data_IF_129641681716
#
_entry.id   IF_129641681716
#
_cell.length_a   1.000
_cell.length_b   1.000
_cell.length_c   1.000
_cell.angle_alpha   90.00
_cell.angle_beta   90.00
_cell.angle_gamma   90.00
#
_symmetry.space_group_name_H-M   'P 1'
#
loop_
_entity.id
_entity.type
_entity.pdbx_description
1 polymer ?
#
# COMPACT_ATOMS: atom_id res chain seq x y z
N UNK A 1 -13.77 -8.80 3.06
CA UNK A 1 -12.30 -8.54 2.38
C UNK A 1 -11.32 -9.44 2.29
N UNK A 2 -10.28 -9.59 1.90
CA UNK A 2 -9.06 -10.15 1.66
C UNK A 2 -7.91 -9.14 2.29
N UNK A 3 -7.51 -9.74 3.32
CA UNK A 3 -6.00 -8.94 4.18
C UNK A 3 -4.98 -9.71 3.15
N UNK A 4 -3.97 -10.21 3.69
CA UNK A 4 -2.65 -10.91 3.16
C UNK A 4 -3.00 -11.55 2.16
N UNK A 5 -4.25 -12.72 1.84
CA UNK A 5 -4.89 -13.31 0.52
C UNK A 5 -5.05 -12.15 -0.09
N UNK A 6 -4.95 -11.42 -1.19
CA UNK A 6 -5.76 -10.15 -1.38
C UNK A 6 -6.27 -10.59 -3.13
N UNK A 7 -5.68 -11.57 -3.50
CA UNK A 7 -6.22 -12.32 -4.80
C UNK A 7 -7.81 -12.89 -4.36
N UNK A 8 -8.31 -13.19 -3.31
CA UNK A 8 -9.53 -13.67 -2.81
C UNK A 8 -10.16 -12.64 -2.52
N UNK A 9 -10.21 -11.15 -2.54
CA UNK A 9 -10.81 -10.31 -2.36
C UNK A 9 -12.39 -10.67 -3.29
N UNK A 10 -13.56 -10.17 -2.50
CA UNK A 10 -14.97 -10.51 -2.42
C UNK A 10 -15.52 -9.22 -2.60
N UNK A 11 -14.79 -7.92 -2.77
CA UNK A 11 -15.44 -6.47 -3.60
C UNK A 11 -15.76 -7.05 -5.13
N UNK A 12 -16.89 -6.94 -5.64
CA UNK A 12 -17.36 -6.93 -6.87
C UNK A 12 -17.62 -5.78 -7.48
N UNK A 13 -17.57 -6.03 -8.71
CA UNK A 13 -17.92 -4.87 -9.85
C UNK A 13 -18.49 -5.37 -11.06
N UNK A 14 -19.74 -5.16 -11.27
CA UNK A 14 -20.67 -5.64 -12.33
C UNK A 14 -20.97 -4.67 -13.28
N UNK A 15 -20.36 -4.95 -14.58
CA UNK A 15 -21.07 -3.77 -16.26
C UNK A 15 -21.93 -3.36 -16.24
N UNK A 16 -22.65 -2.14 -15.92
CA UNK A 16 -24.13 -1.71 -15.85
C UNK A 16 -23.64 0.09 -16.77
N UNK A 17 -24.00 -0.44 -18.35
CA UNK A 17 -23.60 0.41 -19.45
C UNK A 17 -22.07 0.95 -19.28
N UNK A 18 -21.89 2.13 -19.28
CA UNK A 18 -20.82 2.96 -19.79
C UNK A 18 -20.32 2.88 -17.82
N UNK A 19 -21.17 2.67 -16.54
CA UNK A 19 -20.14 2.37 -15.29
C UNK A 19 -19.94 1.10 -14.92
N UNK A 20 -19.23 0.68 -14.00
CA UNK A 20 -19.32 -0.51 -12.88
C UNK A 20 -20.17 0.04 -11.58
N UNK A 21 -21.30 -0.87 -11.27
CA UNK A 21 -21.68 -1.17 -9.89
C UNK A 21 -20.74 -2.07 -9.18
N UNK A 22 -20.14 -1.21 -7.71
CA UNK A 22 -19.32 -1.83 -7.04
C UNK A 22 -19.98 -2.00 -5.76
N UNK A 23 -20.18 -3.19 -4.95
CA UNK A 23 -20.79 -3.40 -4.11
C UNK A 23 -19.57 -4.90 -3.00
N UNK A 24 -19.43 -4.16 -1.87
CA UNK A 24 -18.84 -4.92 -1.21
C UNK A 24 -17.99 -4.11 0.07
N UNK A 25 -16.74 -4.64 0.50
CA UNK A 25 -16.35 -3.75 1.47
C UNK A 25 -14.20 -3.80 1.77
N UNK A 26 -13.79 -2.85 1.98
CA UNK A 26 -12.69 -3.13 2.28
C UNK A 26 -12.18 -2.61 3.31
N UNK A 27 -11.43 -3.78 4.46
CA UNK A 27 -11.15 -3.17 5.57
C UNK A 27 -9.08 -2.73 6.00
N UNK A 28 -9.10 -1.98 6.97
CA UNK A 28 -7.72 -1.66 7.13
C UNK A 28 -7.37 -0.31 6.68
N UNK A 29 -8.43 0.24 5.94
CA UNK A 29 -8.23 1.19 5.03
C UNK A 29 -7.58 2.58 6.12
N UNK A 30 -6.25 2.98 5.54
CA UNK A 30 -5.47 4.06 6.52
C UNK A 30 -5.97 5.33 5.99
N UNK A 31 -6.57 6.27 6.59
CA UNK A 31 -6.76 7.52 6.10
C UNK A 31 -7.99 7.86 4.98
N UNK A 32 -9.27 6.58 5.01
CA UNK A 32 -10.30 6.82 4.50
C UNK A 32 -11.20 7.79 4.81
N UNK A 33 -10.90 8.25 6.28
CA UNK A 33 -11.74 9.46 5.96
C UNK A 33 -11.61 11.05 5.83
N UNK A 34 -10.48 11.20 5.09
CA UNK A 34 -9.68 12.29 4.51
C UNK A 34 -9.45 12.24 3.20
N UNK A 35 -9.26 11.19 3.29
CA UNK A 35 -9.14 11.01 1.13
C UNK A 35 -10.44 11.02 0.66
N UNK A 36 -9.83 11.86 -0.40
CA UNK A 36 -10.79 12.76 -2.09
C UNK A 36 -11.13 10.87 -2.59
N UNK A 37 -10.16 10.01 -2.85
CA UNK A 37 -10.49 8.68 -3.49
C UNK A 37 -9.95 7.42 -3.23
N UNK A 38 -10.26 6.56 -3.21
CA UNK A 38 -9.84 5.20 -2.87
C UNK A 38 -9.49 4.56 -4.24
N UNK A 39 -8.22 3.87 -3.99
CA UNK A 39 -7.67 2.82 -5.26
C UNK A 39 -8.64 1.66 -4.70
N UNK A 40 -9.12 1.16 -5.61
CA UNK A 40 -9.73 -0.27 -5.89
C UNK A 40 -9.63 -1.30 -5.80
N UNK A 41 -8.66 -2.45 -5.56
CA UNK A 41 -8.83 -4.10 -6.60
C UNK A 41 -10.34 -4.47 -6.46
N UNK A 42 -11.03 -4.72 -7.54
CA UNK A 42 -12.67 -5.04 -7.60
C UNK A 42 -12.54 -6.59 -8.52
N UNK A 43 -13.37 -7.29 -7.91
CA UNK A 43 -13.76 -8.39 -9.00
C UNK A 43 -14.69 -8.10 -10.00
N UNK A 44 -14.47 -8.10 -11.28
CA UNK A 44 -14.98 -7.93 -12.25
C UNK A 44 -14.78 -9.05 -13.11
N UNK A 45 -14.69 -10.41 -13.17
CA UNK A 45 -15.03 -11.71 -13.66
C UNK A 45 -14.85 -12.43 -12.52
N UNK A 46 -15.64 -13.19 -11.96
CA UNK A 46 -15.86 -14.17 -11.20
C UNK A 46 -15.88 -15.27 -11.52
N UNK A 47 -15.56 -15.78 -12.82
CA UNK A 47 -15.09 -17.14 -13.46
C UNK A 47 -14.08 -17.27 -13.49
N UNK A 48 -13.23 -16.42 -13.19
CA UNK A 48 -11.89 -16.13 -14.00
C UNK A 48 -10.78 -16.64 -12.31
N UNK A 49 -9.89 -17.38 -12.79
CA UNK A 49 -8.54 -18.09 -11.89
C UNK A 49 -8.46 -16.48 -10.68
N UNK A 50 -8.02 -16.68 -9.75
CA UNK A 50 -7.87 -15.97 -8.55
C UNK A 50 -7.51 -14.67 -8.80
N UNK A 51 -6.22 -14.52 -9.66
CA UNK A 51 -5.18 -13.33 -9.71
C UNK A 51 -5.91 -12.28 -11.23
N UNK A 52 -6.43 -13.42 -11.83
CA UNK A 52 -7.41 -12.86 -13.07
C UNK A 52 -8.41 -12.76 -13.07
N UNK A 53 -9.26 -11.70 -13.67
CA UNK A 53 -11.04 -11.28 -13.35
C UNK A 53 -10.45 -10.02 -12.07
N UNK A 54 -9.69 -9.48 -12.04
CA UNK A 54 -9.52 -8.03 -11.06
C UNK A 54 -9.19 -7.06 -11.85
N UNK A 55 -10.08 -6.29 -11.90
CA UNK A 55 -9.88 -4.64 -11.85
C UNK A 55 -9.33 -3.66 -11.08
N UNK A 56 -8.44 -2.56 -11.09
CA UNK A 56 -7.97 -1.38 -10.67
C UNK A 56 -8.90 -0.93 -10.99
N UNK A 57 -9.89 -0.10 -9.78
CA UNK A 57 -10.42 1.47 -10.16
C UNK A 57 -10.01 2.76 -8.71
N UNK A 58 -10.29 4.04 -9.42
CA UNK A 58 -10.17 4.98 -8.65
C UNK A 58 -11.97 5.41 -8.50
N UNK A 59 -11.81 5.48 -7.53
CA UNK A 59 -13.30 5.63 -6.90
C UNK A 59 -13.47 7.08 -6.02
N UNK A 60 -14.43 7.94 -6.49
CA UNK A 60 -14.21 9.10 -5.33
C UNK A 60 -15.12 8.59 -4.00
N UNK A 61 -14.62 9.10 -2.88
CA UNK A 61 -14.75 9.16 -1.51
C UNK A 61 -16.29 9.65 -1.94
N UNK A 62 -16.68 10.77 -2.19
CA UNK A 62 -17.89 11.25 -2.46
C UNK A 62 -18.97 10.60 -2.95
N UNK A 63 -18.68 9.58 -3.56
CA UNK A 63 -19.87 9.08 -4.70
C UNK A 63 -20.69 8.38 -3.29
N UNK A 64 -22.16 8.32 -4.36
CA UNK A 64 -23.58 7.90 -3.31
C UNK A 64 -23.25 6.23 -3.00
N UNK A 65 -23.25 5.97 -1.79
CA UNK A 65 -23.65 4.44 -1.63
C UNK A 65 -21.95 3.94 -0.82
N UNK A 66 -20.98 5.48 -0.82
CA UNK A 66 -20.07 4.90 0.27
C UNK A 66 -19.87 5.40 1.48
N UNK A 67 -20.28 4.27 2.49
CA UNK A 67 -19.76 4.33 4.05
C UNK A 67 -18.45 4.34 4.57
N UNK A 68 -18.03 4.96 5.35
CA UNK A 68 -16.94 4.95 6.08
C UNK A 68 -16.84 4.31 7.88
N UNK A 69 -16.56 3.03 8.01
CA UNK A 69 -16.54 3.07 9.71
C UNK A 69 -15.22 2.93 10.59
N UNK A 70 -15.28 3.51 11.35
CA UNK A 70 -13.79 3.73 12.22
C UNK A 70 -13.59 2.45 12.71
N UNK A 71 -12.41 1.62 12.22
CA UNK A 71 -11.82 0.59 13.51
C UNK A 71 -11.09 1.33 14.62
N UNK A 72 -11.08 0.41 15.59
CA UNK A 72 -10.28 0.99 17.04
C UNK A 72 -9.33 -0.17 17.12
N UNK A 73 -7.96 -0.05 17.44
CA UNK A 73 -7.29 -0.17 18.15
C UNK A 73 -7.62 -0.45 19.77
N UNK A 74 -6.77 -1.79 20.38
CA UNK A 74 -7.07 -2.08 21.76
C UNK A 74 -6.91 -1.05 22.63
N UNK A 75 -6.03 -0.01 23.12
CA UNK A 75 -5.86 1.13 23.05
C UNK A 75 -6.54 2.55 22.54
N UNK A 76 -7.37 2.05 22.19
CA UNK A 76 -8.44 2.97 22.01
C UNK A 76 -8.64 3.82 21.13
N UNK A 77 -7.60 3.67 20.10
CA UNK A 77 -6.90 4.77 18.83
C UNK A 77 -7.43 4.49 17.83
N UNK A 78 -8.22 4.81 16.90
CA UNK A 78 -8.50 4.88 15.32
C UNK A 78 -7.23 5.06 14.72
N UNK A 79 -7.12 4.07 14.15
CA UNK A 79 -5.87 3.76 13.35
C UNK A 79 -6.38 3.36 11.64
N UNK A 80 -7.55 2.50 11.78
CA UNK A 80 -7.87 2.22 10.33
C UNK A 80 -9.40 2.48 10.01
N UNK A 81 -9.94 2.10 9.24
CA UNK A 81 -10.94 2.25 8.62
C UNK A 81 -11.76 0.93 8.04
N UNK A 82 -12.73 0.47 7.76
CA UNK A 82 -13.88 -0.46 6.80
C UNK A 82 -14.55 0.87 6.02
N UNK A 83 -14.33 0.30 4.74
CA UNK A 83 -14.96 0.91 3.76
C UNK A 83 -15.84 0.30 2.91
N UNK A 84 -17.39 0.58 3.33
CA UNK A 84 -18.39 -0.42 2.41
C UNK A 84 -18.62 0.71 1.09
N UNK A 85 -19.60 -0.49 0.49
CA UNK A 85 -19.55 0.20 -0.93
C UNK A 85 -21.40 -0.83 -1.24
N UNK A 86 -21.61 0.25 -1.46
CA UNK A 86 -23.32 -0.14 -1.39
C UNK A 86 -24.15 0.30 -2.87
N UNK A 87 -23.97 -0.48 -4.32
CA UNK A 87 -24.65 0.12 -5.78
C UNK A 87 -23.33 1.36 -5.75
N UNK A 88 -22.19 1.44 -5.48
CA UNK A 88 -21.42 2.82 -5.70
C UNK A 88 -21.80 2.65 -7.48
N UNK A 89 -21.89 3.76 -8.20
CA UNK A 89 -21.23 4.15 -9.34
C UNK A 89 -20.28 4.67 -9.91
N UNK A 90 -19.60 3.63 -10.97
CA UNK A 90 -17.92 4.40 -10.96
C UNK A 90 -17.60 4.57 -12.55
N UNK A 91 -17.79 5.51 -13.29
CA UNK A 91 -17.53 5.53 -14.60
C UNK A 91 -16.50 4.31 -15.24
N UNK A 92 -16.74 3.71 -16.27
CA UNK A 92 -15.27 2.64 -16.75
C UNK A 92 -14.11 3.31 -17.47
N UNK A 93 -14.31 4.98 -17.17
CA UNK A 93 -12.78 5.61 -17.59
C UNK A 93 -12.15 5.86 -16.46
N UNK A 94 -12.79 5.40 -14.85
CA UNK A 94 -12.00 5.68 -13.52
C UNK A 94 -11.07 4.11 -13.71
N UNK A 95 -10.74 3.01 -14.50
CA UNK A 95 -10.19 2.30 -14.42
C UNK A 95 -8.86 2.15 -14.73
N UNK A 96 -8.14 1.50 -14.19
CA UNK A 96 -6.68 1.93 -14.03
C UNK A 96 -6.05 0.88 -15.15
N UNK A 97 -5.54 0.80 -16.14
CA UNK A 97 -5.52 -0.39 -17.05
C UNK A 97 -6.32 -1.40 -17.85
N UNK A 98 -5.92 -2.33 -18.26
CA UNK A 98 -7.25 -3.12 -19.10
C UNK A 98 -7.87 -4.12 -17.68
N UNK A 99 -9.33 -3.92 -18.25
CA UNK A 99 -10.08 -4.67 -17.52
C UNK A 99 -9.84 -6.33 -17.55
N UNK A 100 -9.95 -6.61 -15.97
CA UNK A 100 -9.73 -7.76 -15.74
C UNK A 100 -7.59 -8.15 -15.64
N UNK A 101 -7.17 -6.86 -15.65
CA UNK A 101 -5.59 -6.65 -15.71
C UNK A 101 -5.18 -5.98 -14.54
N UNK A 102 -6.12 -5.50 -13.61
CA UNK A 102 -5.63 -5.02 -12.33
C UNK A 102 -4.81 -5.57 -11.04
N UNK A 103 -4.78 -6.75 -11.35
CA UNK A 103 -3.40 -7.71 -10.73
C UNK A 103 -2.47 -7.09 -10.67
N UNK A 104 -1.89 -6.62 -12.36
CA UNK A 104 -0.43 -6.57 -12.75
C UNK A 104 -0.37 -5.12 -12.44
N UNK A 105 -1.51 -4.14 -12.33
CA UNK A 105 -0.76 -2.55 -11.88
C UNK A 105 -1.18 -2.62 -10.12
N UNK A 106 -1.64 -3.98 -9.60
CA UNK A 106 -1.65 -4.14 -7.86
C UNK A 106 0.07 -4.36 -7.91
N UNK A 107 0.46 -5.18 -8.49
CA UNK A 107 1.89 -5.66 -8.30
C UNK A 107 2.75 -4.81 -8.83
N UNK A 108 2.96 -3.73 -9.47
CA UNK A 108 3.65 -2.59 -9.82
C UNK A 108 3.28 -2.03 -8.35
N UNK A 109 2.38 -1.52 -8.13
CA UNK A 109 2.16 -0.85 -6.55
C UNK A 109 2.74 -1.53 -5.26
N UNK A 110 2.23 -2.20 -5.01
CA UNK A 110 3.37 -3.37 -4.17
C UNK A 110 4.85 -3.21 -3.99
N UNK A 111 4.99 -3.47 -5.26
CA UNK A 111 6.32 -3.59 -5.17
C UNK A 111 7.17 -2.46 -4.30
N UNK A 112 6.89 -0.76 -5.11
CA UNK A 112 7.52 0.17 -4.16
C UNK A 112 7.17 0.10 -2.78
N UNK A 113 5.96 -0.39 -2.54
CA UNK A 113 4.98 -0.04 -1.05
C UNK A 113 5.90 -0.49 -0.02
N UNK A 114 6.72 -2.07 -0.17
CA UNK A 114 7.57 -3.02 0.01
C UNK A 114 8.65 -2.31 1.02
N UNK A 115 9.42 -1.46 -0.04
CA UNK A 115 10.15 -0.33 0.21
C UNK A 115 10.20 0.55 1.35
N UNK A 116 8.88 0.78 1.15
CA UNK A 116 8.45 2.11 2.49
C UNK A 116 8.50 1.56 3.97
N UNK A 117 8.04 -0.05 3.82
CA UNK A 117 7.50 -0.68 4.89
C UNK A 117 8.97 -0.64 5.85
N UNK A 118 10.37 -0.92 5.26
CA UNK A 118 11.70 -0.60 5.67
C UNK A 118 11.68 0.10 7.07
N UNK A 119 10.96 1.33 7.35
CA UNK A 119 11.42 2.38 7.27
C UNK A 119 12.95 2.55 7.84
N UNK A 120 13.98 2.58 7.05
CA UNK A 120 15.41 3.07 7.21
C UNK A 120 15.84 3.98 7.66
N UNK A 121 15.14 5.07 6.93
CA UNK A 121 15.48 6.88 7.06
C UNK A 121 15.16 7.37 8.18
N UNK A 122 13.82 6.80 8.88
CA UNK A 122 13.22 7.00 10.04
C UNK A 122 13.85 5.94 11.18
N UNK A 123 14.28 4.88 11.18
CA UNK A 123 15.28 4.11 12.42
C UNK A 123 16.74 4.81 12.82
N UNK A 124 16.67 5.39 11.41
CA UNK A 124 18.28 5.87 11.69
C UNK A 124 18.51 7.43 12.22
N UNK A 125 17.09 8.17 11.87
CA UNK A 125 17.10 9.35 13.01
C UNK A 125 16.74 8.50 14.66
N UNK A 126 15.83 7.96 14.33
CA UNK A 126 15.45 7.45 15.93
C UNK A 126 17.56 7.25 17.02
N UNK A 127 18.17 6.36 16.05
CA UNK A 127 19.52 5.48 16.39
C UNK A 127 20.25 6.66 16.69
N UNK A 128 20.31 7.80 15.58
CA UNK A 128 21.07 8.97 15.82
C UNK A 128 20.36 9.60 16.84
N UNK A 129 19.33 9.96 17.47
CA UNK A 129 18.99 10.77 18.52
C UNK A 129 19.50 9.88 20.03
N UNK A 130 19.22 8.91 20.19
CA UNK A 130 19.64 7.67 21.11
C UNK A 130 21.25 8.05 21.32
N UNK A 131 22.07 7.59 20.15
CA UNK A 131 23.41 7.60 20.14
C UNK A 131 23.65 9.25 20.95
N UNK A 132 22.66 10.31 20.91
CA UNK A 132 23.07 11.97 20.82
C UNK A 132 22.82 11.74 22.24
N UNK A 133 21.65 10.98 23.18
CA UNK A 133 20.96 11.67 24.60
C UNK A 133 22.38 10.40 25.32
N UNK A 134 22.90 9.32 24.57
CA UNK A 134 23.70 8.56 25.29
C UNK A 134 25.45 8.93 25.76
N UNK A 135 25.67 9.94 24.49
CA UNK A 135 26.90 10.53 24.13
C UNK A 135 28.55 10.23 25.07
N UNK A 136 27.50 10.68 26.51
CA UNK A 136 28.57 10.56 27.69
C UNK A 136 27.98 9.11 28.43
N UNK A 137 27.02 8.48 28.33
CA UNK A 137 27.01 7.32 29.29
C UNK A 137 27.55 6.16 28.27
N UNK A 138 27.43 5.95 27.39
CA UNK A 138 27.67 4.59 26.25
C UNK A 138 28.90 4.73 25.71
N UNK A 139 29.89 5.70 26.13
CA UNK A 139 31.21 5.68 25.85
C UNK A 139 32.02 4.76 27.04
N UNK A 140 31.18 4.62 28.27
CA UNK A 140 31.74 4.35 29.66
C UNK A 140 31.12 2.76 29.82
N UNK A 141 29.94 2.25 28.99
CA UNK A 141 29.48 1.09 29.40
C UNK A 141 29.76 0.31 27.86
N UNK A 142 30.68 -0.83 27.66
CA UNK A 142 30.96 -1.53 26.09
C UNK A 142 29.98 -2.25 26.10
N UNK A 143 29.25 -2.83 26.12
CA UNK A 143 27.45 -3.73 25.96
C UNK A 143 26.46 -3.01 25.08
N UNK A 144 26.74 -1.75 26.09
CA UNK A 144 25.48 -0.47 25.56
C UNK A 144 26.34 -0.02 24.06
N UNK A 145 27.71 0.48 23.87
CA UNK A 145 28.45 0.86 23.01
C UNK A 145 28.39 -0.38 21.56
N UNK A 146 28.63 -1.70 21.96
CA UNK A 146 28.49 -2.95 20.96
C UNK A 146 26.86 -3.21 20.56
N UNK A 147 25.77 -2.52 21.44
CA UNK A 147 24.39 -2.81 20.76
C UNK A 147 24.08 -1.83 20.11
N UNK A 148 24.52 -0.61 20.13
CA UNK A 148 24.20 0.10 19.33
C UNK A 148 24.81 -0.08 17.64
N UNK A 149 26.33 0.06 17.97
CA UNK A 149 26.99 -0.68 16.77
C UNK A 149 26.35 -1.92 15.84
N UNK A 150 25.64 -2.91 16.47
CA UNK A 150 25.04 -4.04 15.93
C UNK A 150 23.91 -3.66 15.39
N UNK A 151 23.21 -2.49 15.84
CA UNK A 151 21.82 -1.88 15.13
C UNK A 151 22.35 -0.73 14.53
N UNK A 152 23.11 -0.34 14.25
CA UNK A 152 23.91 0.87 12.77
C UNK A 152 24.40 -0.08 12.07
N UNK A 153 25.13 -1.50 12.32
CA UNK A 153 25.35 -2.46 11.17
C UNK A 153 23.98 -2.81 10.38
N UNK A 154 23.05 -3.23 11.02
CA UNK A 154 21.71 -4.06 10.91
C UNK A 154 21.36 -2.99 10.07
N UNK A 155 21.17 -1.87 10.35
CA UNK A 155 19.98 -0.97 9.46
C UNK A 155 20.92 -0.34 8.61
N UNK A 156 22.59 -0.15 7.79
CA UNK A 156 23.00 -0.65 6.73
C UNK A 156 23.09 -1.27 6.02
N UNK A 157 23.00 -2.58 6.61
CA UNK A 157 22.75 -3.66 5.99
C UNK A 157 21.20 -3.85 5.04
N UNK A 158 20.19 -3.35 5.78
CA UNK A 158 19.02 -3.21 5.46
C UNK A 158 19.06 -2.19 4.37
N UNK A 159 18.90 -1.23 4.49
CA UNK A 159 19.51 0.12 3.08
C UNK A 159 20.01 -0.29 2.19
N UNK A 160 21.18 -1.29 2.31
CA UNK A 160 21.62 -1.57 0.53
C UNK A 160 20.77 -2.49 0.24
N UNK A 161 19.99 -3.15 1.24
CA UNK A 161 19.17 -4.10 0.44
C UNK A 161 17.86 -3.29 -0.42
N UNK A 162 17.23 -2.33 0.49
CA UNK A 162 16.71 -1.57 -0.08
C UNK A 162 16.81 -1.07 -1.45
N UNK A 163 17.94 -0.58 -1.31
CA UNK A 163 18.57 0.20 -2.66
C UNK A 163 18.78 -0.95 -3.83
N UNK A 164 19.40 -2.41 -3.44
CA UNK A 164 19.54 -2.96 -4.47
C UNK A 164 18.21 -3.36 -5.15
N UNK A 165 17.08 -3.75 -4.52
CA UNK A 165 15.55 -3.64 -4.85
C UNK A 165 15.07 -2.72 -5.68
N UNK A 166 15.12 -1.52 -4.98
CA UNK A 166 15.12 -0.14 -6.38
C UNK A 166 15.59 -0.57 -7.72
N UNK A 167 16.87 -0.79 -7.28
CA UNK A 167 17.62 -0.79 -8.81
C UNK A 167 17.24 -1.72 -9.41
N UNK A 168 16.67 -3.32 -9.07
CA UNK A 168 16.03 -4.26 -9.54
C UNK A 168 14.49 -4.14 -10.37
N UNK A 169 13.70 -2.91 -9.44
CA UNK A 169 12.36 -2.83 -10.01
C UNK A 169 12.28 -1.68 -10.68
N UNK A 170 13.62 -1.22 -11.37
CA UNK A 170 13.36 -0.05 -12.27
C UNK A 170 12.54 -0.14 -12.91
N UNK A 171 11.67 0.38 -13.82
CA UNK A 171 10.85 0.43 -14.72
C UNK A 171 11.83 0.29 -16.02
N UNK A 172 11.15 -0.72 -16.92
CA UNK A 172 11.17 -1.14 -18.20
C UNK A 172 10.50 -0.06 -19.20
N UNK A 173 10.86 1.13 -19.17
CA UNK A 173 9.75 2.22 -19.55
C UNK A 173 10.21 3.48 -19.62
N UNK A 174 11.93 3.96 -19.74
CA UNK A 174 12.55 4.89 -20.51
C UNK A 174 12.79 4.61 -21.67
N UNK A 175 11.78 4.71 -23.00
CA UNK A 175 12.05 3.75 -24.38
C UNK A 175 12.66 5.85 -24.55
N UNK A 176 13.79 5.72 -25.01
CA UNK A 176 14.66 6.76 -25.70
C UNK A 176 13.59 7.31 -27.06
N UNK A 177 12.90 8.16 -26.76
CA UNK A 177 12.43 8.83 -28.04
C UNK A 177 13.56 9.33 -28.58
N UNK A 178 13.84 8.43 -30.03
CA UNK A 178 14.44 8.86 -31.02
C UNK A 178 13.73 10.49 -31.84
N UNK A 179 14.06 11.56 -31.19
CA UNK A 179 14.23 12.36 -32.07
C UNK A 179 14.65 12.24 -33.97
N UNK A 180 13.43 12.13 -34.72
CA UNK A 180 13.95 12.02 -36.21
C UNK A 180 12.85 13.49 -36.26
#
# INVERSE_FOLDING_TARGET
GAGSDLASLTTRAEVVGDHYRVNGSKIWTSGAERADHIFALVRTDMTAKKQLGISFLLIPMSSMGIRVAPLYAFNGKRLWNQVFFDDVMVPRASRLGAENQGWTVAKTLLGDERLMVSRVAENKRILSRVQTLLKDSALEDGVLAAKLAQIEIRLTGLEGTALRGRARGGHPGRGTARRS
#
